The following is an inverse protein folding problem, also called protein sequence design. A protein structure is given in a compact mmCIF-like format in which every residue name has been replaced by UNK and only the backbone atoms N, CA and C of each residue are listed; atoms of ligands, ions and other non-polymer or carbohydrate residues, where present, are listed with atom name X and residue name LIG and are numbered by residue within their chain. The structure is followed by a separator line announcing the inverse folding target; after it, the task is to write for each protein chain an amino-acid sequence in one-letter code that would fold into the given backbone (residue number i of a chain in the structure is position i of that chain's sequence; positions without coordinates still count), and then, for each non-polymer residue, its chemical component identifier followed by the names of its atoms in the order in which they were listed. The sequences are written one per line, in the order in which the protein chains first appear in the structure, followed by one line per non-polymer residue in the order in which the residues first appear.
data_IF_830243806524
#
_entry.id   IF_830243806524
#
_cell.length_a   1.000
_cell.length_b   1.000
_cell.length_c   1.000
_cell.angle_alpha   90.00
_cell.angle_beta   90.00
_cell.angle_gamma   90.00
#
_symmetry.space_group_name_H-M   'P 1'
#
loop_
_entity.id
_entity.type
_entity.pdbx_description
1 polymer ?
#
# COMPACT_ATOMS: atom_id res chain seq x y z
N UNK A 1 -1.68 39.31 5.47
CA UNK A 1 -2.00 38.60 6.42
C UNK A 1 -2.54 37.49 6.46
N UNK A 2 -1.66 36.41 6.46
CA UNK A 2 -2.43 34.83 6.11
C UNK A 2 -2.68 33.96 7.44
N UNK A 3 -4.43 33.72 7.47
CA UNK A 3 -5.50 33.61 8.20
C UNK A 3 -4.50 31.99 8.44
N UNK A 4 -4.94 31.71 9.97
CA UNK A 4 -4.02 30.75 11.04
C UNK A 4 -5.41 29.72 9.90
N UNK A 5 -5.44 28.76 9.20
CA UNK A 5 -6.40 27.60 9.08
C UNK A 5 -6.29 26.64 9.90
N UNK A 6 -5.53 26.21 10.63
CA UNK A 6 -5.13 25.32 11.57
C UNK A 6 -6.11 24.98 12.33
N UNK A 7 -7.37 25.69 12.21
CA UNK A 7 -8.68 24.81 12.79
C UNK A 7 -9.98 25.10 11.88
N UNK A 8 -9.69 25.22 10.75
CA UNK A 8 -11.16 25.07 10.06
C UNK A 8 -11.50 23.74 9.40
N UNK A 9 -12.55 23.68 9.62
CA UNK A 9 -13.17 22.14 9.20
C UNK A 9 -14.11 22.15 8.11
N UNK A 10 -13.67 21.11 7.27
CA UNK A 10 -13.84 20.84 6.00
C UNK A 10 -14.67 19.48 5.90
N UNK A 11 -15.81 19.43 5.29
CA UNK A 11 -16.76 17.96 5.36
C UNK A 11 -17.03 17.44 4.00
N UNK A 12 -16.46 16.56 3.71
CA UNK A 12 -16.43 15.58 2.33
C UNK A 12 -17.25 14.66 2.55
N UNK A 13 -18.15 13.83 1.41
CA UNK A 13 -18.50 12.34 1.63
C UNK A 13 -19.27 12.19 0.23
N UNK A 14 -19.57 11.08 -0.15
CA UNK A 14 -20.27 10.31 -0.50
C UNK A 14 -21.50 9.35 -0.48
N UNK A 15 -22.63 9.20 -0.52
CA UNK A 15 -23.87 8.49 -0.36
C UNK A 15 -23.73 8.64 1.52
N UNK A 16 -23.55 7.47 2.33
CA UNK A 16 -23.95 7.87 3.68
C UNK A 16 -22.72 7.87 4.34
N UNK A 17 -21.38 8.01 3.31
CA UNK A 17 -20.07 8.63 4.17
C UNK A 17 -20.02 9.84 4.22
N UNK A 18 -19.70 10.39 5.46
CA UNK A 18 -19.47 11.63 5.95
C UNK A 18 -17.80 11.60 6.31
N UNK A 19 -16.93 12.39 5.94
CA UNK A 19 -15.27 12.65 6.90
C UNK A 19 -15.31 14.22 7.23
N UNK A 20 -14.71 14.50 8.36
CA UNK A 20 -14.33 15.61 8.42
C UNK A 20 -12.51 15.97 8.26
N UNK A 21 -12.13 16.60 7.64
CA UNK A 21 -10.85 16.89 7.76
C UNK A 21 -10.46 18.57 8.30
N UNK A 22 -9.71 18.74 9.27
CA UNK A 22 -8.96 19.76 10.24
C UNK A 22 -7.92 20.43 9.25
N UNK A 23 -8.01 21.56 9.13
CA UNK A 23 -6.88 22.59 8.54
C UNK A 23 -6.53 22.02 7.02
N UNK A 24 -5.62 22.82 6.42
CA UNK A 24 -5.14 22.32 5.07
C UNK A 24 -4.76 21.07 5.31
N UNK A 25 -5.33 19.88 3.93
CA UNK A 25 -5.26 18.77 3.55
C UNK A 25 -5.09 17.71 4.82
N UNK A 26 -6.08 18.43 5.47
CA UNK A 26 -6.41 17.36 6.78
C UNK A 26 -5.27 16.92 8.19
N UNK A 27 -3.67 18.32 7.79
CA UNK A 27 -3.10 18.40 8.74
C UNK A 27 -3.27 18.35 10.14
N UNK A 28 -4.47 18.58 10.95
CA UNK A 28 -4.78 18.83 12.20
C UNK A 28 -5.80 17.56 12.25
N UNK A 29 -6.23 16.44 11.41
CA UNK A 29 -6.88 15.33 11.06
C UNK A 29 -7.90 15.20 10.49
N UNK A 30 -8.12 13.92 10.27
CA UNK A 30 -9.00 13.25 9.14
C UNK A 30 -10.31 12.50 9.97
N UNK A 31 -11.30 12.89 10.37
CA UNK A 31 -12.50 11.92 11.11
C UNK A 31 -13.48 11.14 9.91
N UNK A 32 -13.64 9.85 10.45
CA UNK A 32 -14.69 9.74 9.44
C UNK A 32 -15.90 9.61 10.22
N UNK A 33 -17.66 9.76 9.90
CA UNK A 33 -18.60 9.36 10.55
C UNK A 33 -19.18 8.16 10.81
N UNK A 34 -19.30 7.62 11.82
CA UNK A 34 -19.92 5.97 11.97
C UNK A 34 -20.86 6.05 12.78
N UNK A 35 -22.44 5.25 11.59
CA UNK A 35 -23.19 5.18 12.48
C UNK A 35 -24.30 4.28 13.15
N UNK A 36 -23.53 3.54 14.06
CA UNK A 36 -23.86 2.01 14.38
C UNK A 36 -22.52 2.06 15.14
N UNK A 37 -23.08 1.65 16.51
CA UNK A 37 -24.41 1.91 17.03
C UNK A 37 -25.09 3.49 17.28
N UNK A 38 -24.33 4.07 17.34
CA UNK A 38 -24.77 5.72 18.03
C UNK A 38 -23.49 6.43 16.86
N UNK A 39 -23.86 7.45 16.76
CA UNK A 39 -23.12 8.79 15.91
C UNK A 39 -22.13 8.91 16.12
N UNK A 40 -20.93 8.73 15.47
CA UNK A 40 -19.62 9.17 16.48
C UNK A 40 -18.13 9.60 15.48
N UNK A 41 -17.37 10.69 15.38
CA UNK A 41 -16.53 10.26 14.35
C UNK A 41 -15.38 9.29 14.95
N UNK A 42 -14.86 8.71 14.19
CA UNK A 42 -13.63 7.83 14.82
C UNK A 42 -12.61 8.36 13.86
N UNK A 43 -11.08 9.11 14.60
CA UNK A 43 -9.83 9.31 13.85
C UNK A 43 -9.30 8.43 13.09
N UNK A 44 -9.08 8.93 12.33
CA UNK A 44 -8.24 7.66 10.58
C UNK A 44 -6.56 8.18 10.99
N UNK A 45 -6.04 7.21 11.38
CA UNK A 45 -4.49 6.99 12.19
C UNK A 45 -3.78 7.26 10.56
N UNK A 46 -3.37 8.50 11.13
CA UNK A 46 -2.03 8.83 9.65
C UNK A 46 -1.52 8.13 8.80
N UNK A 47 -1.61 7.91 7.56
CA UNK A 47 -0.70 6.19 7.10
C UNK A 47 -1.20 5.63 7.29
N UNK A 48 -2.16 5.00 7.89
CA UNK A 48 -3.14 3.61 7.86
C UNK A 48 -3.89 3.81 6.52
N UNK A 49 -4.34 2.44 6.02
CA UNK A 49 -5.05 2.32 4.68
C UNK A 49 -6.24 2.67 4.80
N UNK A 50 -6.87 3.45 5.60
CA UNK A 50 -8.55 3.92 6.20
C UNK A 50 -7.61 5.22 5.66
N UNK A 51 -6.65 5.97 6.33
CA UNK A 51 -6.33 7.14 6.46
C UNK A 51 -5.68 7.61 4.79
N UNK A 52 -5.27 6.34 4.55
CA UNK A 52 -4.43 6.80 3.10
C UNK A 52 -5.49 6.86 1.74
N UNK A 53 -6.43 6.11 1.86
CA UNK A 53 -7.59 5.79 0.82
C UNK A 53 -8.36 7.34 0.94
N UNK A 54 -8.72 7.68 2.10
CA UNK A 54 -9.88 8.59 2.16
C UNK A 54 -8.97 10.07 2.06
N UNK A 55 -8.19 10.28 2.49
CA UNK A 55 -7.37 11.29 1.81
C UNK A 55 -7.22 11.85 0.66
N UNK A 56 -7.06 10.54 0.11
CA UNK A 56 -6.68 10.53 -1.51
C UNK A 56 -8.08 10.66 -2.36
N UNK A 57 -8.89 10.40 -1.58
CA UNK A 57 -10.23 10.23 -2.27
C UNK A 57 -10.80 11.99 -1.81
N UNK A 58 -10.14 12.18 -1.05
CA UNK A 58 -10.53 14.23 -0.66
C UNK A 58 -10.02 14.73 -1.55
N UNK A 59 -8.61 14.90 -1.44
CA UNK A 59 -7.49 16.26 -1.49
C UNK A 59 -6.85 15.52 -3.10
N UNK A 60 -6.68 14.53 -3.71
CA UNK A 60 -6.38 13.97 -4.85
C UNK A 60 -7.19 13.93 -6.01
N UNK A 61 -8.29 12.62 -5.67
CA UNK A 61 -8.77 12.26 -6.42
C UNK A 61 -10.39 12.72 -6.75
N UNK A 62 -10.72 13.57 -5.93
CA UNK A 62 -11.95 14.53 -6.17
C UNK A 62 -12.70 13.25 -6.11
N UNK A 63 -12.78 12.41 -5.52
CA UNK A 63 -14.17 11.27 -5.52
C UNK A 63 -15.30 11.70 -4.72
N UNK A 64 -15.00 12.42 -3.30
CA UNK A 64 -15.68 12.93 -2.13
C UNK A 64 -15.97 14.60 -3.01
N UNK A 65 -17.51 15.08 -2.56
CA UNK A 65 -18.04 15.92 -2.67
C UNK A 65 -17.60 16.59 -1.34
N UNK A 66 -16.93 18.04 -1.79
CA UNK A 66 -17.49 18.97 -0.48
C UNK A 66 -18.85 19.24 0.29
N UNK A 67 -19.16 18.97 1.28
CA UNK A 67 -20.60 19.03 1.63
C UNK A 67 -20.27 20.05 2.89
N UNK A 68 -21.60 21.13 2.26
CA UNK A 68 -22.02 22.09 2.74
C UNK A 68 -22.39 21.89 4.38
N UNK A 69 -22.29 22.52 5.23
CA UNK A 69 -22.33 22.57 6.92
C UNK A 69 -24.36 22.79 7.32
N UNK A 70 -24.61 23.00 6.06
CA UNK A 70 -26.46 22.89 6.28
C UNK A 70 -27.11 21.55 5.43
N UNK A 71 -26.01 20.87 4.84
CA UNK A 71 -26.14 19.55 4.24
C UNK A 71 -25.84 18.41 5.57
N UNK A 72 -25.23 18.92 6.13
CA UNK A 72 -25.07 17.92 7.38
C UNK A 72 -26.25 17.39 8.19
N UNK A 73 -26.13 16.40 8.50
CA UNK A 73 -26.94 15.68 10.37
C UNK A 73 -27.20 17.05 10.90
N UNK A 74 -28.68 17.24 11.23
CA UNK A 74 -28.82 18.42 12.36
C UNK A 74 -28.23 18.09 14.13
N UNK A 75 -27.70 16.72 14.23
CA UNK A 75 -27.19 16.21 15.29
C UNK A 75 -26.36 15.73 15.32
N UNK A 76 -24.98 16.31 14.31
CA UNK A 76 -23.92 15.43 14.21
C UNK A 76 -23.13 16.12 16.13
N UNK A 77 -22.34 14.67 16.25
CA UNK A 77 -21.35 14.33 17.55
C UNK A 77 -20.32 15.83 17.42
N UNK A 78 -19.56 16.57 18.02
CA UNK A 78 -18.52 17.61 17.91
C UNK A 78 -17.15 16.39 17.42
N UNK A 79 -16.83 17.16 17.01
CA UNK A 79 -15.11 17.14 15.99
C UNK A 79 -14.17 16.59 17.47
N UNK A 80 -13.30 15.14 17.98
CA UNK A 80 -13.14 15.18 18.64
C UNK A 80 -11.52 15.78 18.62
N UNK A 81 -10.89 16.35 19.79
CA UNK A 81 -9.52 16.83 19.20
C UNK A 81 -8.66 15.62 18.86
N UNK A 82 -7.84 16.16 18.05
CA UNK A 82 -6.73 14.91 17.36
C UNK A 82 -6.11 14.67 18.85
N UNK A 83 -5.98 12.94 18.52
CA UNK A 83 -4.68 12.13 19.57
C UNK A 83 -3.15 12.61 19.62
N UNK A 84 -3.01 13.04 20.81
CA UNK A 84 -1.94 13.85 21.06
C UNK A 84 -0.65 12.43 21.00
N UNK A 85 0.21 12.38 20.12
CA UNK A 85 1.17 11.36 20.21
C UNK A 85 1.76 11.54 18.27
N UNK A 86 3.08 10.85 18.17
CA UNK A 86 3.42 10.19 17.37
C UNK A 86 2.97 8.71 17.05
N UNK A 87 1.81 8.76 15.75
CA UNK A 87 1.14 8.05 15.03
C UNK A 87 2.29 7.03 14.01
N UNK A 88 3.05 6.06 15.22
CA UNK A 88 3.96 5.58 14.00
C UNK A 88 3.64 4.74 12.76
N UNK A 89 4.28 5.13 12.19
CA UNK A 89 4.29 4.62 10.68
C UNK A 89 3.45 3.26 10.87
N UNK A 90 2.65 2.33 10.78
CA UNK A 90 1.76 1.51 10.96
C UNK A 90 2.77 0.27 10.99
N UNK A 91 3.11 0.15 12.25
CA UNK A 91 4.36 -0.41 12.78
C UNK A 91 4.88 -1.49 11.82
N UNK A 92 5.38 -1.78 10.94
CA UNK A 92 6.05 -2.37 9.40
C UNK A 92 5.22 -3.55 9.58
N UNK A 93 3.94 -3.49 9.32
CA UNK A 93 3.72 -4.77 8.99
C UNK A 93 4.31 -6.08 9.23
N UNK A 94 3.99 -6.52 10.82
CA UNK A 94 4.40 -7.50 11.17
C UNK A 94 4.97 -8.71 10.12
N UNK A 95 5.94 -9.17 10.17
CA UNK A 95 6.22 -10.54 9.05
C UNK A 95 4.71 -11.10 9.23
N UNK A 96 4.02 -10.98 7.59
CA UNK A 96 2.24 -11.43 7.76
C UNK A 96 2.51 -12.94 8.21
N UNK A 97 2.51 -13.63 9.39
CA UNK A 97 2.87 -15.42 9.68
C UNK A 97 0.98 -16.01 9.07
N UNK A 98 0.40 -15.34 8.04
CA UNK A 98 -0.03 -16.22 6.79
C UNK A 98 0.91 -16.21 5.78
N UNK A 99 2.20 -16.74 5.93
CA UNK A 99 2.76 -16.99 4.71
C UNK A 99 1.53 -18.25 3.70
N UNK A 100 2.26 -18.40 2.14
CA UNK A 100 1.34 -19.48 1.33
C UNK A 100 1.60 -20.50 1.56
N UNK A 101 0.98 -21.68 1.22
CA UNK A 101 0.21 -23.04 1.71
C UNK A 101 1.80 -23.35 0.26
N UNK A 102 2.78 -23.88 0.86
CA UNK A 102 4.33 -24.25 -0.28
C UNK A 102 3.45 -25.16 -1.36
N UNK A 103 2.63 -25.97 -1.48
CA UNK A 103 2.21 -27.37 -2.61
C UNK A 103 1.29 -26.69 -3.44
N UNK A 104 1.14 -24.86 -3.74
CA UNK A 104 0.75 -24.57 -4.42
C UNK A 104 1.84 -23.87 -5.51
N UNK A 105 3.03 -24.16 -4.87
CA UNK A 105 4.44 -23.28 -5.76
C UNK A 105 5.45 -24.57 -5.75
N UNK A 106 4.56 -25.94 -6.04
CA UNK A 106 6.12 -27.11 -5.96
C UNK A 106 7.45 -26.58 -6.30
N UNK A 107 7.66 -26.40 -7.39
CA UNK A 107 9.13 -26.26 -7.92
C UNK A 107 9.93 -24.90 -6.94
N UNK A 108 9.18 -24.25 -7.05
CA UNK A 108 10.01 -22.77 -6.03
C UNK A 108 10.03 -23.37 -4.34
N UNK A 109 9.27 -24.60 -4.00
CA UNK A 109 9.38 -25.30 -2.62
C UNK A 109 10.55 -25.89 -3.04
N UNK A 110 10.49 -26.97 -3.73
CA UNK A 110 11.78 -27.51 -4.14
C UNK A 110 13.17 -26.67 -4.11
N UNK A 111 13.09 -25.56 -4.89
CA UNK A 111 14.17 -24.86 -4.49
C UNK A 111 14.61 -24.14 -3.42
N UNK A 112 13.21 -23.63 -2.66
CA UNK A 112 13.92 -23.45 -0.93
C UNK A 112 14.19 -24.22 -0.35
N UNK A 113 13.48 -25.73 -0.34
CA UNK A 113 14.53 -26.74 0.40
C UNK A 113 16.02 -27.18 0.08
N UNK A 114 16.29 -26.70 -1.35
CA UNK A 114 17.77 -27.13 -1.99
C UNK A 114 18.29 -26.20 -1.32
N UNK A 115 18.03 -24.89 -1.19
CA UNK A 115 18.77 -23.57 -0.32
C UNK A 115 19.50 -24.16 0.72
N UNK A 116 19.09 -25.54 2.03
CA UNK A 116 19.75 -25.67 2.95
C UNK A 116 19.30 -25.27 4.28
N UNK A 117 19.02 -23.54 3.78
CA UNK A 117 18.48 -22.27 5.22
C UNK A 117 16.86 -22.79 4.93
N UNK A 118 16.55 -23.15 3.55
CA UNK A 118 15.25 -22.68 3.29
C UNK A 118 14.88 -21.18 2.70
N UNK A 119 15.98 -19.90 2.59
CA UNK A 119 16.05 -18.98 2.49
C UNK A 119 16.35 -18.56 1.42
N UNK A 120 15.87 -18.21 0.30
CA UNK A 120 16.67 -17.22 -1.00
C UNK A 120 16.45 -15.41 -0.73
N UNK A 121 17.45 -14.98 -1.68
CA UNK A 121 16.92 -13.52 -1.73
C UNK A 121 16.13 -13.67 -3.60
N UNK A 122 15.50 -12.49 -3.29
CA UNK A 122 14.94 -12.41 -4.08
C UNK A 122 15.04 -10.95 -4.65
N UNK A 123 14.99 -10.27 -5.69
CA UNK A 123 14.71 -8.97 -6.46
C UNK A 123 13.18 -8.70 -7.27
N UNK A 124 12.56 -7.89 -6.33
CA UNK A 124 10.95 -7.56 -7.11
C UNK A 124 11.50 -6.00 -7.85
N UNK A 125 10.97 -6.52 -8.77
CA UNK A 125 10.94 -4.59 -10.20
C UNK A 125 9.42 -4.41 -9.89
N UNK A 126 9.20 -3.40 -9.66
CA UNK A 126 7.89 -2.46 -9.48
C UNK A 126 7.93 -1.68 -10.73
N UNK A 127 6.65 -1.26 -11.31
CA UNK A 127 6.93 -0.09 -12.39
C UNK A 127 5.52 0.70 -11.92
N UNK A 128 6.35 2.48 -11.49
CA UNK A 128 5.51 3.42 -11.35
C UNK A 128 5.09 4.03 -12.88
N UNK A 129 4.03 4.07 -12.71
CA UNK A 129 3.03 5.04 -13.77
C UNK A 129 3.35 6.91 -13.30
N UNK A 130 4.46 7.24 -14.21
CA UNK A 130 4.66 8.57 -13.69
C UNK A 130 3.82 9.62 -14.23
N UNK A 131 3.01 9.24 -14.92
CA UNK A 131 1.91 9.88 -15.48
C UNK A 131 0.70 10.29 -14.33
N UNK A 132 0.24 9.06 -13.85
CA UNK A 132 -0.49 9.25 -12.78
C UNK A 132 0.07 9.73 -11.22
N UNK A 133 1.14 9.74 -11.24
CA UNK A 133 2.16 10.06 -10.33
C UNK A 133 2.64 11.82 -10.29
N UNK A 134 2.59 12.68 -11.43
CA UNK A 134 2.55 13.96 -11.51
C UNK A 134 1.71 14.46 -11.40
N UNK A 135 0.78 14.29 -11.18
CA UNK A 135 -1.04 15.06 -11.38
C UNK A 135 -1.20 14.91 -9.49
N UNK A 136 -0.54 14.06 -9.39
CA UNK A 136 -0.90 13.87 -7.66
C UNK A 136 -1.37 12.85 -6.93
N UNK A 137 -1.70 12.05 -7.68
CA UNK A 137 -2.74 10.57 -7.36
C UNK A 137 -1.92 9.83 -6.47
N UNK A 138 -1.14 9.94 -5.63
CA UNK A 138 -0.15 9.15 -5.72
C UNK A 138 1.15 8.15 -5.60
N UNK A 139 1.61 7.50 -5.98
CA UNK A 139 3.15 6.78 -6.43
C UNK A 139 2.39 5.50 -6.35
N UNK A 140 1.68 5.00 -7.42
CA UNK A 140 1.42 3.87 -7.25
C UNK A 140 2.85 2.90 -8.06
N UNK A 141 3.18 1.51 -7.04
CA UNK A 141 4.34 1.19 -7.74
C UNK A 141 3.78 -0.65 -7.97
N UNK A 142 3.03 -0.95 -9.14
CA UNK A 142 2.79 -1.99 -9.68
C UNK A 142 3.77 -3.35 -9.73
N UNK A 143 3.24 -4.24 -9.57
CA UNK A 143 4.50 -5.51 -9.87
C UNK A 143 4.45 -5.77 -11.17
N UNK A 144 6.15 -5.98 -11.27
CA UNK A 144 6.52 -6.51 -12.96
C UNK A 144 6.75 -7.79 -13.24
N UNK A 145 7.32 -8.14 -12.07
CA UNK A 145 7.91 -9.50 -11.85
C UNK A 145 8.92 -9.16 -10.58
N UNK A 146 9.71 -10.85 -10.60
CA UNK A 146 10.41 -11.22 -9.50
C UNK A 146 11.60 -12.44 -9.74
N UNK A 147 12.95 -12.39 -9.63
CA UNK A 147 13.99 -12.29 -10.00
C UNK A 147 15.15 -13.10 -8.37
N UNK A 148 15.58 -13.86 -9.11
CA UNK A 148 16.65 -14.47 -7.97
C UNK A 148 18.29 -13.48 -8.47
N UNK A 149 18.46 -13.11 -9.24
CA UNK A 149 19.16 -11.98 -9.68
C UNK A 149 18.93 -11.03 -10.25
N UNK A 150 19.93 -9.87 -9.45
CA UNK A 150 19.94 -8.54 -10.00
C UNK A 150 19.96 -8.36 -11.20
N UNK A 151 21.04 -9.23 -12.13
CA UNK A 151 20.94 -8.95 -13.79
C UNK A 151 20.12 -8.99 -14.42
N UNK A 152 19.22 -10.08 -14.01
CA UNK A 152 17.80 -10.98 -14.62
C UNK A 152 16.71 -9.20 -14.16
N UNK A 153 16.90 -9.09 -13.19
CA UNK A 153 15.39 -7.86 -12.76
C UNK A 153 15.88 -6.49 -13.60
N UNK A 154 16.94 -6.45 -13.61
CA UNK A 154 17.85 -4.79 -14.48
C UNK A 154 17.55 -5.71 -15.67
N UNK A 155 17.79 -6.07 -16.21
CA UNK A 155 17.24 -6.33 -17.85
C UNK A 155 15.42 -6.41 -18.33
N UNK A 156 14.85 -6.78 -17.23
CA UNK A 156 13.73 -6.71 -17.04
C UNK A 156 13.22 -5.29 -17.20
N UNK A 157 13.94 -3.75 -16.38
CA UNK A 157 13.60 -2.70 -15.99
C UNK A 157 13.89 -2.32 -17.70
N UNK A 158 15.26 -2.46 -17.66
CA UNK A 158 16.21 -2.37 -19.42
C UNK A 158 14.85 -2.36 -20.50
N UNK A 159 14.59 -3.58 -21.09
CA UNK A 159 13.48 -3.81 -21.81
C UNK A 159 12.74 -3.25 -21.97
N UNK A 160 12.02 -2.36 -20.67
CA UNK A 160 10.18 -1.80 -20.43
C UNK A 160 10.77 -0.38 -20.64
N UNK A 161 12.02 0.07 -20.36
CA UNK A 161 12.36 1.52 -20.46
C UNK A 161 11.16 2.42 -21.24
N UNK A 162 10.34 3.38 -20.93
CA UNK A 162 9.61 4.14 -21.66
C UNK A 162 9.62 5.73 -20.57
N UNK A 163 9.15 6.44 -21.46
CA UNK A 163 9.43 8.40 -21.09
C UNK A 163 8.45 8.08 -19.70
N UNK A 164 7.73 7.71 -19.38
CA UNK A 164 6.44 8.04 -18.86
C UNK A 164 6.64 6.75 -17.47
N UNK A 165 7.69 6.08 -17.57
CA UNK A 165 7.61 5.23 -16.60
C UNK A 165 8.65 4.87 -15.85
N UNK A 166 8.52 4.57 -14.37
CA UNK A 166 9.77 4.47 -13.75
C UNK A 166 9.72 3.28 -13.32
N UNK A 167 11.08 2.00 -13.45
CA UNK A 167 11.07 1.29 -12.29
C UNK A 167 11.91 1.82 -10.73
N UNK A 168 11.00 0.83 -10.37
CA UNK A 168 12.00 0.36 -8.71
C UNK A 168 12.12 -0.76 -8.24
N UNK A 169 13.18 -1.22 -8.16
CA UNK A 169 13.65 -2.30 -7.51
C UNK A 169 14.23 -2.50 -6.04
N UNK A 170 13.57 -3.63 -5.77
CA UNK A 170 13.31 -4.04 -4.09
C UNK A 170 14.17 -5.33 -4.35
N UNK A 171 14.68 -5.10 -3.21
CA UNK A 171 15.50 -6.51 -2.60
C UNK A 171 15.08 -7.29 -1.44
N UNK A 172 14.60 -8.38 -0.97
CA UNK A 172 13.78 -8.87 -0.37
C UNK A 172 14.34 -10.31 -0.20
N UNK A 173 14.22 -11.00 0.93
CA UNK A 173 14.00 -12.61 1.15
C UNK A 173 13.10 -13.13 1.30
N UNK A 174 13.08 -14.03 0.57
CA UNK A 174 11.56 -15.46 0.07
C UNK A 174 12.14 -16.61 1.17
N UNK A 175 11.36 -16.93 1.77
CA UNK A 175 11.47 -17.77 3.01
C UNK A 175 10.58 -19.11 2.80
N UNK A 176 11.12 -20.57 3.62
CA UNK A 176 10.14 -21.34 3.64
C UNK A 176 9.97 -21.91 4.82
N UNK A 177 8.63 -21.86 5.83
CA UNK A 177 8.96 -22.25 7.17
C UNK A 177 7.39 -22.82 7.26
N UNK A 178 7.39 -24.17 8.02
CA UNK A 178 6.50 -24.93 7.92
C UNK A 178 5.44 -25.35 7.17
N UNK A 179 6.06 -25.48 6.02
CA UNK A 179 5.88 -26.13 4.58
C UNK A 179 4.55 -24.61 4.03
N UNK A 180 5.14 -23.75 4.45
CA UNK A 180 4.57 -22.45 3.92
C UNK A 180 5.65 -21.32 3.51
N UNK A 181 5.44 -20.74 1.95
CA UNK A 181 6.02 -19.79 1.46
C UNK A 181 6.04 -18.10 2.30
N UNK A 182 6.97 -17.34 2.48
CA UNK A 182 6.73 -16.01 3.25
C UNK A 182 8.40 -15.49 2.39
N UNK A 183 8.12 -13.53 2.64
CA UNK A 183 9.03 -13.02 2.25
C UNK A 183 9.28 -12.01 3.67
N UNK A 184 10.50 -11.73 3.60
CA UNK A 184 10.83 -10.99 5.09
C UNK A 184 10.67 -9.68 4.84
N UNK A 185 9.21 -8.88 4.88
CA UNK A 185 8.80 -7.66 4.73
C UNK A 185 10.06 -6.48 5.06
N UNK A 186 10.62 -6.14 3.64
CA UNK A 186 11.58 -5.08 4.16
C UNK A 186 10.76 -3.68 2.67
N UNK A 187 10.86 -2.65 3.77
CA UNK A 187 10.40 -1.39 3.37
C UNK A 187 8.69 -1.43 2.59
N UNK A 188 7.47 -1.44 2.67
CA UNK A 188 6.27 -1.07 1.87
C UNK A 188 6.62 0.54 2.28
N UNK A 189 7.19 0.86 0.97
CA UNK A 189 6.87 2.43 0.92
C UNK A 189 5.09 2.09 0.32
N UNK A 190 5.09 2.95 0.97
CA UNK A 190 3.51 3.10 1.12
C UNK A 190 2.16 2.71 0.01
N UNK A 191 2.88 2.48 -1.38
CA UNK A 191 2.15 1.89 -2.53
C UNK A 191 2.60 0.72 -3.55
N UNK A 192 3.65 -0.05 -3.26
CA UNK A 192 4.20 -1.43 -3.68
C UNK A 192 3.12 -2.62 -3.19
N UNK A 193 2.59 -2.46 -4.87
CA UNK A 193 1.17 -3.23 -4.97
C UNK A 193 1.63 -4.68 -5.41
N UNK A 194 2.18 -5.48 -4.58
CA UNK A 194 3.00 -6.81 -4.80
C UNK A 194 2.32 -7.66 -3.18
N UNK A 195 1.72 -8.92 -4.04
CA UNK A 195 1.24 -9.79 -2.94
C UNK A 195 2.13 -10.53 -3.14
N UNK A 196 2.11 -11.41 -2.21
CA UNK A 196 3.25 -12.70 -2.02
C UNK A 196 3.33 -14.12 -2.90
N UNK A 197 1.59 -13.61 -3.05
CA UNK A 197 1.02 -14.98 -4.48
C UNK A 197 1.61 -14.77 -5.60
N UNK A 198 1.48 -13.21 -6.06
CA UNK A 198 2.58 -12.80 -7.39
C UNK A 198 3.73 -13.13 -7.79
N UNK A 199 4.46 -12.65 -6.39
CA UNK A 199 6.04 -13.22 -6.65
C UNK A 199 6.55 -14.61 -6.50
N UNK A 200 5.49 -15.56 -5.79
CA UNK A 200 5.73 -16.95 -5.60
C UNK A 200 5.53 -17.48 -6.96
N UNK A 201 4.21 -17.03 -7.58
CA UNK A 201 3.93 -17.25 -9.31
C UNK A 201 5.06 -17.28 -9.89
N UNK A 202 5.68 -15.56 -10.16
CA UNK A 202 6.66 -15.12 -10.78
C UNK A 202 8.33 -15.88 -10.93
N UNK A 203 8.77 -16.62 -9.48
CA UNK A 203 9.61 -17.10 -9.30
C UNK A 203 9.59 -18.45 -9.74
N UNK A 204 8.12 -18.88 -9.60
CA UNK A 204 7.55 -20.55 -10.05
C UNK A 204 7.53 -20.40 -11.61
N UNK A 205 7.77 -19.40 -12.24
CA UNK A 205 7.55 -19.74 -13.71
C UNK A 205 8.72 -19.35 -14.14
N UNK A 206 9.91 -18.83 -13.41
CA UNK A 206 11.12 -18.41 -13.36
C UNK A 206 11.90 -19.82 -13.70
N UNK A 207 11.60 -20.56 -12.95
CA UNK A 207 12.57 -22.29 -12.59
C UNK A 207 12.11 -23.24 -13.37
N UNK A 208 10.79 -22.76 -13.64
CA UNK A 208 9.90 -23.76 -14.81
C UNK A 208 10.65 -23.24 -16.27
N UNK A 209 10.79 -22.45 -16.54
CA UNK A 209 11.18 -21.68 -17.73
C UNK A 209 12.93 -21.79 -18.25
N UNK A 210 13.47 -22.28 -17.26
CA UNK A 210 14.63 -22.29 -16.99
C UNK A 210 15.11 -24.12 -17.11
N UNK A 211 14.29 -24.74 -16.59
CA UNK A 211 13.95 -26.10 -16.39
C UNK A 211 13.58 -26.88 -18.18
N UNK A 212 13.20 -25.92 -18.66
CA UNK A 212 12.28 -26.25 -20.21
C UNK A 212 13.09 -26.20 -21.46
N UNK A 213 14.29 -25.07 -20.94
CA UNK A 213 15.40 -24.70 -22.13
C UNK A 213 16.29 -25.41 -22.20
N UNK A 214 16.75 -26.49 -21.09
CA UNK A 214 17.92 -27.21 -21.32
C UNK A 214 17.47 -28.64 -21.57
#
# INVERSE_FOLDING_TARGET
MKEDMSDQITYYGEGDTVYAAIGSFAHGGLFRLRYNPELRWDFLIPNSSDWDSSHQAIFRNYKLTEIRPEELPANLPPIPDSPAGSFDEEESASISETGIPADHYPVLHDALKAAGSGELQVFIVLEEDTYESKFGDGRFDYFEGAFFTEEAAQALVKSKERDWIRHHLLVDTIFLRDERISIRGTSREMFARHSLGEVAESLENLILAASSGA
#
